data_IF_426389378283
#
_entry.id   IF_426389378283
#
_cell.length_a   1.000
_cell.length_b   1.000
_cell.length_c   1.000
_cell.angle_alpha   90.00
_cell.angle_beta   90.00
_cell.angle_gamma   90.00
#
_symmetry.space_group_name_H-M   'P 1'
#
loop_
_entity.id
_entity.type
_entity.pdbx_description
1 polymer ?
#
# COMPACT_ATOMS: atom_id res chain seq x y z
N UNK A 1 -9.26 -1.70 -5.25
CA UNK A 1 -7.70 -1.85 -5.51
C UNK A 1 -7.00 -2.33 -4.50
N UNK A 2 -6.64 -2.97 -4.04
CA UNK A 2 -5.53 -3.54 -2.85
C UNK A 2 -4.13 -2.32 -2.83
N UNK A 3 -3.80 -1.84 -2.00
CA UNK A 3 -2.91 -0.95 -1.80
C UNK A 3 -1.37 -1.76 -2.30
N UNK A 4 -1.50 -3.43 -1.84
CA UNK A 4 -0.41 -4.01 -2.38
C UNK A 4 -0.14 -3.88 -4.24
N UNK A 5 -1.07 -3.87 -4.56
CA UNK A 5 -1.03 -3.84 -6.09
C UNK A 5 -0.54 -2.81 -6.54
N UNK A 6 -0.29 -1.61 -5.88
CA UNK A 6 0.65 -0.33 -6.26
C UNK A 6 1.98 -0.35 -5.94
N UNK A 7 2.18 -1.59 -5.34
CA UNK A 7 3.81 -2.11 -5.25
C UNK A 7 4.69 -2.44 -6.58
N UNK A 8 3.63 -2.73 -7.49
CA UNK A 8 3.79 -3.36 -8.55
C UNK A 8 3.79 -2.75 -9.91
N UNK A 9 2.83 -1.61 -9.55
CA UNK A 9 2.36 -0.88 -10.51
C UNK A 9 3.37 0.05 -11.99
N UNK A 10 3.80 0.01 -11.99
CA UNK A 10 4.54 1.29 -13.19
C UNK A 10 3.82 2.06 -14.11
N UNK A 11 3.76 3.07 -14.66
CA UNK A 11 3.31 3.52 -15.62
C UNK A 11 3.32 2.78 -16.78
N UNK A 12 2.34 2.66 -18.09
CA UNK A 12 1.87 1.63 -18.93
C UNK A 12 2.77 2.17 -19.66
N UNK A 13 2.83 3.60 -19.94
CA UNK A 13 3.31 4.33 -21.10
C UNK A 13 5.30 4.45 -21.09
N UNK A 14 5.49 5.06 -19.92
CA UNK A 14 6.91 5.40 -19.90
C UNK A 14 7.59 4.17 -18.83
N UNK A 15 7.24 3.37 -18.21
CA UNK A 15 7.56 2.46 -17.25
C UNK A 15 8.30 2.87 -16.02
N UNK A 16 7.94 4.06 -16.00
CA UNK A 16 8.42 4.86 -14.75
C UNK A 16 7.45 4.40 -13.73
N UNK A 17 8.27 4.33 -12.37
CA UNK A 17 7.94 3.90 -11.05
C UNK A 17 9.25 4.62 -10.10
N UNK A 18 8.32 4.82 -8.61
CA UNK A 18 7.40 4.68 -8.03
C UNK A 18 6.38 5.47 -8.81
N UNK A 19 5.09 5.32 -9.08
CA UNK A 19 4.26 6.20 -9.24
C UNK A 19 3.51 6.84 -7.67
N UNK A 20 2.48 8.21 -8.37
CA UNK A 20 1.72 8.48 -7.09
C UNK A 20 0.44 7.96 -6.93
N UNK A 21 -0.28 7.84 -5.92
CA UNK A 21 -1.52 7.25 -5.89
C UNK A 21 -2.41 7.99 -4.58
N UNK A 22 -3.52 9.13 -4.93
CA UNK A 22 -4.23 9.41 -4.28
C UNK A 22 -5.91 9.13 -4.23
N UNK A 23 -6.13 8.52 -2.70
CA UNK A 23 -7.26 7.98 -2.24
C UNK A 23 -8.50 8.70 -2.21
N UNK A 24 -9.58 8.16 -2.58
CA UNK A 24 -10.74 9.35 -2.44
C UNK A 24 -12.03 8.18 -1.68
N UNK A 25 -12.16 7.27 -1.65
CA UNK A 25 -12.85 6.39 -0.78
C UNK A 25 -12.34 5.27 -0.85
N UNK A 26 -12.73 4.22 0.30
CA UNK A 26 -12.76 2.92 0.51
C UNK A 26 -13.95 2.41 0.96
N UNK A 27 -13.93 0.62 -0.26
CA UNK A 27 -14.53 0.07 0.34
C UNK A 27 -14.93 -0.65 1.90
N UNK A 28 -13.72 -1.41 1.89
CA UNK A 28 -13.98 -1.83 3.54
C UNK A 28 -14.00 -0.81 4.51
N UNK A 29 -14.52 -1.93 5.63
CA UNK A 29 -15.45 -1.16 6.51
C UNK A 29 -15.12 -1.19 8.11
N UNK A 30 -15.24 0.07 8.47
CA UNK A 30 -14.35 0.57 9.96
C UNK A 30 -14.14 -0.60 10.78
N UNK A 31 -14.91 -1.67 11.28
CA UNK A 31 -15.08 -2.41 11.85
C UNK A 31 -13.88 -3.46 12.20
N UNK A 32 -13.57 -3.86 10.39
CA UNK A 32 -12.50 -4.73 10.44
C UNK A 32 -11.56 -4.14 10.90
N UNK A 33 -10.83 -2.74 10.42
CA UNK A 33 -9.88 -1.67 10.72
C UNK A 33 -9.91 -2.02 12.47
N UNK A 34 -11.22 -1.58 13.19
CA UNK A 34 -11.07 -1.43 14.89
C UNK A 34 -9.99 -3.14 15.71
N UNK A 35 -10.51 -3.73 14.75
CA UNK A 35 -10.11 -5.03 15.09
C UNK A 35 -8.62 -4.90 15.44
N UNK A 36 -8.02 -4.93 13.86
CA UNK A 36 -7.13 -4.88 13.61
C UNK A 36 -6.20 -4.11 14.40
N UNK A 37 -6.61 -3.21 14.70
CA UNK A 37 -5.87 -1.66 15.81
C UNK A 37 -5.93 -2.66 17.06
N UNK A 38 -6.70 -3.29 17.57
CA UNK A 38 -7.02 -3.86 18.98
C UNK A 38 -5.88 -4.87 18.95
N UNK A 39 -5.70 -6.08 17.90
CA UNK A 39 -5.04 -6.81 18.08
C UNK A 39 -3.36 -6.53 17.62
N UNK A 40 -2.85 -5.60 17.04
CA UNK A 40 -1.90 -4.77 17.09
C UNK A 40 -1.55 -4.31 18.59
N UNK A 41 -1.99 -3.45 19.08
CA UNK A 41 -1.50 -2.65 20.39
C UNK A 41 -1.35 -3.56 21.41
N UNK A 42 -2.55 -4.66 21.62
CA UNK A 42 -2.30 -6.13 22.06
C UNK A 42 -1.42 -6.84 22.70
N UNK A 43 -0.67 -6.85 20.81
CA UNK A 43 0.14 -7.66 20.38
C UNK A 43 0.10 -9.25 20.34
N UNK A 44 -1.33 -9.73 20.38
CA UNK A 44 -2.05 -11.01 20.27
C UNK A 44 -1.47 -11.91 19.56
N UNK A 45 -0.14 -12.26 19.69
CA UNK A 45 0.62 -13.32 19.03
C UNK A 45 -0.10 -14.50 19.03
N UNK A 46 -0.50 -15.35 19.60
CA UNK A 46 -1.51 -16.32 19.40
C UNK A 46 -2.42 -15.93 18.52
N UNK A 47 -3.18 -15.04 18.80
CA UNK A 47 -4.68 -14.85 17.05
C UNK A 47 -3.77 -14.64 15.82
N UNK A 48 -2.60 -13.91 16.12
CA UNK A 48 -2.03 -13.53 14.60
C UNK A 48 -0.91 -14.92 14.22
N UNK A 49 -0.68 -15.87 14.72
CA UNK A 49 0.10 -16.92 14.67
C UNK A 49 -1.44 -17.64 13.80
N UNK A 50 -2.40 -17.40 14.36
CA UNK A 50 -3.68 -19.24 13.84
C UNK A 50 -3.81 -18.51 12.36
N UNK A 51 -3.49 -16.96 12.18
CA UNK A 51 -3.88 -17.23 10.56
C UNK A 51 -2.75 -17.15 9.36
N UNK A 52 -1.57 -17.44 9.82
CA UNK A 52 -0.68 -18.35 9.14
C UNK A 52 -0.22 -17.13 7.96
N UNK A 53 -0.53 -16.11 8.28
CA UNK A 53 -0.26 -14.66 7.05
C UNK A 53 1.70 -14.62 7.34
N UNK A 54 2.34 -14.37 8.51
CA UNK A 54 3.55 -14.33 8.70
C UNK A 54 3.83 -15.92 9.28
N UNK A 55 4.61 -16.84 8.25
CA UNK A 55 5.06 -17.91 8.11
C UNK A 55 6.94 -18.06 8.26
N UNK A 56 7.44 -18.15 9.54
CA UNK A 56 8.65 -18.46 9.60
C UNK A 56 8.85 -19.84 9.56
N UNK A 57 10.07 -20.07 8.84
CA UNK A 57 11.02 -21.45 8.75
C UNK A 57 12.37 -21.79 9.19
N UNK A 58 12.59 -22.86 9.13
CA UNK A 58 14.56 -22.92 9.13
C UNK A 58 14.75 -24.11 8.76
N UNK A 59 15.73 -23.97 7.58
CA UNK A 59 16.15 -24.91 7.24
C UNK A 59 17.85 -24.92 7.42
N UNK A 60 18.89 -25.79 7.34
CA UNK A 60 20.47 -26.05 7.81
C UNK A 60 20.80 -24.63 8.66
N UNK A 61 20.52 -24.36 9.75
CA UNK A 61 20.55 -23.21 10.47
C UNK A 61 20.06 -21.58 9.89
N UNK A 62 19.78 -21.52 8.99
CA UNK A 62 18.88 -20.40 8.02
C UNK A 62 17.71 -20.19 8.37
N UNK A 63 17.18 -19.29 8.54
CA UNK A 63 16.01 -18.72 8.81
C UNK A 63 15.14 -18.01 7.25
N UNK A 64 13.91 -18.18 7.16
CA UNK A 64 12.80 -17.78 6.02
C UNK A 64 11.99 -17.59 6.22
N UNK A 65 11.40 -16.35 5.50
CA UNK A 65 10.11 -16.03 6.12
C UNK A 65 8.89 -15.69 4.59
N UNK A 66 8.16 -15.82 5.04
CA UNK A 66 7.37 -15.83 3.58
C UNK A 66 5.81 -14.84 4.22
N UNK A 67 5.06 -14.14 3.72
CA UNK A 67 3.74 -14.07 3.82
C UNK A 67 2.92 -13.43 2.70
N UNK A 68 1.57 -12.81 2.66
CA UNK A 68 1.00 -12.75 1.28
C UNK A 68 1.22 -11.14 0.60
N UNK A 69 2.62 -10.24 1.22
CA UNK A 69 3.15 -9.28 -0.01
C UNK A 69 4.70 -10.06 -0.23
N UNK A 70 5.67 -10.73 0.57
CA UNK A 70 6.41 -11.54 -0.44
C UNK A 70 6.02 -13.13 -0.36
N UNK A 71 5.35 -13.36 -1.30
CA UNK A 71 4.60 -14.91 -1.43
C UNK A 71 5.84 -15.77 -1.30
N UNK A 72 6.90 -15.88 -1.58
CA UNK A 72 8.54 -16.62 -2.21
C UNK A 72 8.71 -16.95 -0.60
N UNK A 73 9.02 -18.02 -0.06
CA UNK A 73 9.75 -18.37 0.91
C UNK A 73 11.46 -17.54 0.68
N UNK A 74 11.47 -16.61 1.34
CA UNK A 74 13.09 -15.93 1.24
C UNK A 74 13.82 -16.04 2.31
N UNK A 75 15.15 -15.70 2.27
CA UNK A 75 15.42 -16.32 3.28
C UNK A 75 15.53 -14.24 4.30
N UNK A 76 16.12 -14.34 5.46
CA UNK A 76 15.53 -13.11 6.38
C UNK A 76 16.32 -11.84 5.86
N UNK A 77 17.05 -11.71 5.55
CA UNK A 77 17.87 -10.77 4.64
C UNK A 77 17.09 -10.24 3.85
N UNK A 78 16.86 -10.99 2.38
CA UNK A 78 16.09 -10.49 1.22
C UNK A 78 14.81 -10.24 2.00
N UNK A 79 14.24 -11.23 2.30
CA UNK A 79 12.68 -10.73 3.24
C UNK A 79 12.75 -9.43 3.86
N UNK A 80 13.64 -9.13 4.09
CA UNK A 80 13.13 -7.63 5.14
C UNK A 80 13.50 -6.21 4.31
N UNK A 81 14.80 -6.63 3.07
CA UNK A 81 14.94 -5.67 2.28
C UNK A 81 13.63 -5.71 1.38
N UNK A 82 12.57 -6.52 0.89
CA UNK A 82 12.11 -6.57 -0.16
C UNK A 82 10.75 -5.81 0.90
N UNK A 83 10.26 -6.14 2.50
CA UNK A 83 9.23 -5.46 3.12
C UNK A 83 9.49 -3.94 2.97
N UNK A 84 10.99 -3.60 3.21
CA UNK A 84 11.54 -2.03 3.39
C UNK A 84 11.06 -1.56 2.13
N UNK A 85 11.73 -2.29 1.05
CA UNK A 85 11.06 -1.67 0.02
C UNK A 85 9.34 -1.21 -0.49
N UNK A 86 8.96 -2.26 0.26
CA UNK A 86 7.26 -2.09 0.34
C UNK A 86 6.77 -1.14 0.99
N UNK A 87 7.18 -1.05 2.13
CA UNK A 87 6.61 -0.20 2.64
C UNK A 87 7.13 1.51 2.67
N UNK A 88 8.18 1.48 2.20
CA UNK A 88 8.49 2.81 0.99
C UNK A 88 7.49 3.25 0.38
N UNK A 89 6.73 2.34 -0.31
CA UNK A 89 5.86 2.54 -1.73
C UNK A 89 4.66 3.32 -0.52
N UNK A 90 4.36 2.97 0.97
CA UNK A 90 3.46 3.80 1.05
C UNK A 90 3.62 5.39 1.21
N UNK A 91 5.18 5.93 0.87
CA UNK A 91 5.30 7.41 0.92
C UNK A 91 4.69 8.38 -0.08
N UNK A 92 4.23 7.74 -1.53
CA UNK A 92 3.89 7.87 -2.66
C UNK A 92 1.99 7.72 -2.22
N UNK A 93 1.46 7.53 -1.43
CA UNK A 93 -0.03 7.20 -0.84
C UNK A 93 -0.54 8.38 -0.17
N UNK A 94 -1.34 9.33 -0.95
CA UNK A 94 -1.81 10.38 -0.41
C UNK A 94 -3.55 9.99 -0.08
N UNK A 95 -3.87 9.83 1.12
CA UNK A 95 -5.13 9.45 1.42
C UNK A 95 -5.87 11.03 1.54
N UNK A 96 -6.75 11.27 0.80
CA UNK A 96 -7.57 12.08 0.78
C UNK A 96 -9.11 11.97 0.81
N UNK A 97 -9.44 10.40 1.27
CA UNK A 97 -10.64 9.65 2.41
C UNK A 97 -10.83 10.46 3.01
N UNK A 98 -12.61 10.67 3.88
CA UNK A 98 -12.78 10.96 5.11
C UNK A 98 -12.44 9.84 6.00
N UNK A 99 -12.25 8.78 5.75
CA UNK A 99 -11.89 7.35 6.44
C UNK A 99 -10.96 7.87 7.68
N UNK A 100 -10.66 8.71 8.71
CA UNK A 100 -10.22 8.60 10.00
C UNK A 100 -9.54 7.62 10.37
N UNK A 101 -9.76 6.67 10.19
CA UNK A 101 -9.43 5.34 10.61
C UNK A 101 -8.31 4.85 9.76
N UNK A 102 -8.60 4.35 8.61
CA UNK A 102 -7.57 4.60 7.65
C UNK A 102 -6.36 5.04 7.21
N UNK A 103 -6.31 6.46 7.56
CA UNK A 103 -5.43 7.61 8.00
C UNK A 103 -4.83 7.21 8.89
N UNK A 104 -5.29 6.85 10.53
CA UNK A 104 -4.94 6.44 11.61
C UNK A 104 -3.86 5.14 11.33
N UNK A 105 -4.22 4.48 10.49
CA UNK A 105 -3.25 2.97 10.24
C UNK A 105 -2.35 3.44 9.36
N UNK A 106 -2.56 3.94 8.26
CA UNK A 106 -1.50 4.38 7.39
C UNK A 106 -0.03 5.27 8.31
N UNK A 107 -0.38 6.15 9.33
CA UNK A 107 0.40 7.15 10.09
C UNK A 107 0.75 5.79 11.02
N UNK A 108 0.29 4.84 11.91
CA UNK A 108 1.05 4.13 12.49
C UNK A 108 1.85 3.21 11.55
N UNK A 109 1.52 2.58 10.11
CA UNK A 109 2.58 2.41 9.52
C UNK A 109 4.06 3.25 9.58
N UNK A 110 3.68 4.51 9.38
CA UNK A 110 5.03 5.23 8.71
C UNK A 110 5.98 5.45 10.24
N UNK A 111 5.19 5.94 11.81
CA UNK A 111 5.65 6.72 12.61
C UNK A 111 5.92 5.42 13.51
N UNK A 112 5.24 4.23 13.38
CA UNK A 112 5.79 3.11 14.41
C UNK A 112 6.31 1.89 14.00
N UNK A 113 5.36 1.49 13.37
CA UNK A 113 5.90 0.26 11.98
C UNK A 113 6.99 0.35 11.23
N UNK A 114 7.04 1.03 10.39
CA UNK A 114 8.38 1.39 9.67
C UNK A 114 9.69 1.42 10.62
N UNK A 115 9.62 2.36 11.29
CA UNK A 115 11.11 2.46 12.02
C UNK A 115 11.29 1.24 13.43
N UNK A 116 10.55 0.50 13.42
CA UNK A 116 10.45 -1.24 14.07
C UNK A 116 11.11 -1.51 13.35
N UNK A 117 10.80 -1.97 11.81
CA UNK A 117 11.15 -2.82 11.33
C UNK A 117 12.43 -2.48 10.57
N UNK A 118 13.17 -1.25 10.05
CA UNK A 118 14.16 -0.70 10.16
C UNK A 118 15.09 -1.13 11.17
N UNK A 119 15.01 -0.87 12.70
CA UNK A 119 15.42 -1.25 13.48
C UNK A 119 15.66 -2.75 14.04
N UNK A 120 14.46 -3.77 13.47
CA UNK A 120 14.78 -5.32 13.47
C UNK A 120 15.97 -5.99 12.07
N UNK A 121 15.85 -5.26 11.33
CA UNK A 121 17.00 -5.36 10.25
C UNK A 121 17.61 -5.28 10.24
N UNK A 122 18.27 -4.03 11.18
CA UNK A 122 19.82 -3.29 11.30
C UNK A 122 20.54 -4.53 12.41
N UNK A 123 19.75 -4.85 13.66
CA UNK A 123 20.53 -5.86 14.31
C UNK A 123 19.70 -7.16 13.91
N UNK A 124 18.94 -7.36 12.94
CA UNK A 124 18.94 -9.08 12.64
C UNK A 124 19.01 -9.94 13.35
N UNK A 125 18.68 -10.39 14.21
CA UNK A 125 18.50 -11.22 15.21
C UNK A 125 17.52 -12.46 15.39
N UNK A 126 17.86 -13.49 14.51
CA UNK A 126 16.34 -14.65 14.78
C UNK A 126 15.78 -15.14 15.58
N UNK A 127 16.38 -14.96 17.08
CA UNK A 127 15.72 -15.16 18.02
C UNK A 127 14.61 -14.36 19.09
N UNK A 128 14.81 -13.09 17.80
CA UNK A 128 13.31 -12.18 18.45
C UNK A 128 12.62 -11.65 17.25
N UNK A 129 12.76 -13.02 15.80
CA UNK A 129 11.50 -12.97 15.19
C UNK A 129 10.45 -12.69 15.69
N UNK A 130 10.04 -13.27 16.26
CA UNK A 130 8.38 -13.18 17.48
C UNK A 130 8.17 -11.91 17.61
N UNK A 131 8.53 -11.25 17.61
CA UNK A 131 8.69 -9.63 18.71
C UNK A 131 8.07 -8.80 16.89
N UNK A 132 8.39 -9.13 16.14
CA UNK A 132 7.98 -8.32 14.85
C UNK A 132 7.08 -8.79 14.31
N UNK A 133 6.39 -9.77 14.78
CA UNK A 133 5.26 -10.22 14.07
C UNK A 133 4.26 -9.90 13.96
N UNK A 134 4.30 -8.55 14.97
CA UNK A 134 2.69 -8.08 14.93
C UNK A 134 3.17 -6.88 13.51
N UNK A 135 4.02 -6.40 13.67
CA UNK A 135 4.32 -4.84 12.65
C UNK A 135 3.96 -6.05 11.52
N UNK A 136 4.82 -6.78 10.68
CA UNK A 136 4.63 -7.54 9.48
C UNK A 136 3.25 -8.05 9.31
N UNK A 137 2.36 -8.62 10.41
CA UNK A 137 1.18 -8.83 10.13
C UNK A 137 -0.05 -7.97 9.92
N UNK A 138 0.46 -6.64 10.81
CA UNK A 138 -0.27 -5.55 10.17
C UNK A 138 0.02 -4.86 8.89
N UNK A 139 0.89 -5.03 8.65
CA UNK A 139 1.52 -4.78 7.29
C UNK A 139 0.94 -5.40 6.02
N UNK A 140 0.34 -6.54 6.53
CA UNK A 140 -0.10 -7.55 5.60
C UNK A 140 -1.35 -7.08 5.47
N UNK A 141 -2.05 -7.32 6.29
CA UNK A 141 -3.51 -6.27 7.26
C UNK A 141 -4.25 -5.46 5.72
N UNK A 142 -2.86 -4.28 6.28
CA UNK A 142 -3.36 -3.11 5.42
C UNK A 142 -3.56 -3.25 4.12
N UNK A 143 -2.49 -3.96 3.44
CA UNK A 143 -1.98 -4.25 1.95
C UNK A 143 -2.74 -4.85 1.37
N UNK A 144 -3.18 -5.91 1.81
CA UNK A 144 -3.76 -7.22 1.10
C UNK A 144 -5.47 -7.59 1.47
N UNK A 145 -6.65 -6.55 2.72
CA UNK A 145 -7.52 -6.32 3.01
C UNK A 145 -8.35 -5.02 2.46
N UNK A 146 -7.52 -4.06 2.72
CA UNK A 146 -8.27 -2.58 2.14
C UNK A 146 -8.53 -2.82 0.90
N UNK A 147 -9.69 -2.29 0.86
CA UNK A 147 -9.98 -1.94 -0.53
C UNK A 147 -10.16 -0.40 -0.84
N UNK A 148 -9.24 -0.08 -1.91
CA UNK A 148 -9.66 1.48 -2.14
C UNK A 148 -10.80 1.64 -3.34
N UNK A 149 -11.92 1.96 -2.86
CA UNK A 149 -12.94 2.26 -3.84
C UNK A 149 -12.94 3.18 -5.66
N UNK A 150 -12.56 4.75 -4.92
CA UNK A 150 -12.05 5.26 -5.86
C UNK A 150 -10.72 6.31 -5.63
N UNK A 151 -10.17 6.44 -6.44
CA UNK A 151 -8.45 7.22 -6.30
C UNK A 151 -8.10 7.70 -7.52
N UNK A 152 -7.08 8.15 -7.64
CA UNK A 152 -6.22 8.32 -8.69
C UNK A 152 -4.68 8.20 -8.67
N UNK A 153 -4.43 7.05 -9.96
CA UNK A 153 -3.13 7.10 -9.73
C UNK A 153 -2.05 8.08 -10.61
N UNK A 154 -1.16 8.44 -10.42
CA UNK A 154 -0.48 9.68 -11.51
C UNK A 154 1.15 9.46 -11.76
N UNK A 155 1.51 9.42 -12.73
CA UNK A 155 2.80 9.36 -13.24
C UNK A 155 3.41 10.72 -13.29
N UNK A 156 4.55 10.82 -11.86
CA UNK A 156 5.12 12.46 -12.04
C UNK A 156 5.75 12.48 -13.57
N UNK A 157 6.35 11.45 -14.00
CA UNK A 157 7.22 11.57 -15.36
C UNK A 157 6.49 12.36 -16.53
N UNK A 158 5.83 11.20 -17.14
CA UNK A 158 5.03 11.79 -18.34
C UNK A 158 3.85 12.74 -18.01
N UNK A 159 3.70 12.85 -16.92
CA UNK A 159 2.15 13.54 -16.18
C UNK A 159 1.08 12.71 -16.22
N UNK A 160 0.73 11.30 -16.75
CA UNK A 160 -0.25 11.00 -16.82
C UNK A 160 -1.05 10.92 -15.37
N UNK A 161 -2.47 10.47 -15.55
CA UNK A 161 -3.10 10.16 -14.46
C UNK A 161 -3.96 9.00 -15.16
N UNK A 162 -4.69 8.17 -13.94
CA UNK A 162 -5.23 6.94 -14.22
C UNK A 162 -6.36 6.85 -13.31
N UNK A 163 -7.55 6.70 -13.29
CA UNK A 163 -8.74 6.64 -11.97
C UNK A 163 -8.80 5.26 -11.50
N UNK A 164 -9.13 5.25 -10.36
CA UNK A 164 -9.43 3.89 -9.95
C UNK A 164 -10.66 4.48 -9.82
N UNK A 165 -12.29 3.31 -10.81
CA UNK A 165 -13.12 3.51 -10.41
C UNK A 165 -13.73 2.08 -9.94
N UNK A 166 -14.82 1.85 -9.07
CA UNK A 166 -15.34 0.71 -8.38
C UNK A 166 -14.35 -0.07 -8.46
N UNK A 167 -13.26 0.05 -7.63
CA UNK A 167 -12.15 -0.51 -7.04
C UNK A 167 -11.09 -1.41 -8.10
N UNK A 168 -11.27 -0.52 -9.78
CA UNK A 168 -10.23 -0.82 -10.83
C UNK A 168 -9.23 0.39 -11.09
N UNK A 169 -8.33 0.07 -11.22
CA UNK A 169 -7.29 0.73 -11.69
C UNK A 169 -7.65 0.86 -13.22
N UNK A 170 -7.81 1.74 -13.77
CA UNK A 170 -7.95 1.83 -15.30
C UNK A 170 -6.96 2.63 -16.30
N UNK A 171 -5.97 1.12 -16.02
CA UNK A 171 -4.32 2.02 -16.72
C UNK A 171 -4.25 1.45 -18.11
N UNK A 172 -5.25 1.85 -19.32
CA UNK A 172 -5.19 1.80 -20.75
C UNK A 172 -4.22 2.97 -21.50
N UNK A 173 -4.13 2.25 -22.52
CA UNK A 173 -3.67 3.25 -24.08
C UNK A 173 -4.12 4.34 -23.83
N UNK A 174 -3.62 5.43 -24.14
CA UNK A 174 -4.31 6.92 -24.15
C UNK A 174 -5.71 6.85 -25.61
N UNK A 175 -5.02 5.87 -26.50
CA UNK A 175 -6.23 5.26 -27.21
C UNK A 175 -7.27 4.90 -26.84
N UNK A 176 -7.23 4.23 -26.05
CA UNK A 176 -8.67 3.32 -25.50
C UNK A 176 -8.72 4.32 -24.15
N UNK A 177 -9.24 5.00 -23.87
CA UNK A 177 -9.73 5.97 -22.74
C UNK A 177 -10.65 6.52 -23.03
N UNK A 178 -11.38 6.74 -22.10
CA UNK A 178 -12.68 7.21 -22.75
C UNK A 178 -12.71 8.85 -22.01
N UNK A 179 -12.52 10.05 -22.92
CA UNK A 179 -12.09 11.51 -22.32
C UNK A 179 -13.42 11.88 -21.62
N UNK A 180 -14.45 11.90 -21.89
CA UNK A 180 -16.09 11.78 -21.73
C UNK A 180 -16.13 11.72 -19.87
N UNK A 181 -16.18 10.25 -19.82
CA UNK A 181 -16.13 9.80 -18.55
C UNK A 181 -15.12 9.63 -17.57
N UNK A 182 -13.53 10.02 -18.13
CA UNK A 182 -12.66 10.58 -16.96
C UNK A 182 -12.54 11.72 -16.83
N UNK A 183 -12.68 12.54 -17.89
CA UNK A 183 -12.92 14.43 -17.31
C UNK A 183 -13.85 14.32 -16.24
N UNK A 184 -15.24 14.20 -16.52
CA UNK A 184 -16.31 13.66 -15.67
C UNK A 184 -15.79 13.38 -14.26
N UNK A 185 -14.96 12.26 -14.01
CA UNK A 185 -14.67 12.29 -12.72
C UNK A 185 -13.58 12.93 -11.89
N UNK A 186 -12.17 12.90 -12.69
CA UNK A 186 -11.28 14.04 -12.41
C UNK A 186 -12.25 15.19 -11.65
N UNK A 187 -13.12 16.33 -12.53
CA UNK A 187 -14.03 16.96 -12.32
C UNK A 187 -14.69 16.76 -11.15
N UNK A 188 -15.47 15.54 -10.95
CA UNK A 188 -16.31 15.31 -9.15
C UNK A 188 -15.35 15.64 -8.29
N UNK A 189 -13.67 15.16 -8.57
CA UNK A 189 -13.19 14.67 -7.52
C UNK A 189 -12.28 15.85 -7.43
N UNK A 190 -12.53 16.74 -7.86
CA UNK A 190 -11.15 18.13 -7.95
C UNK A 190 -10.74 18.63 -6.75
N UNK A 191 -12.20 18.87 -5.64
CA UNK A 191 -12.03 19.35 -4.61
C UNK A 191 -10.86 19.03 -3.62
N UNK A 192 -10.69 17.42 -3.82
CA UNK A 192 -9.60 16.43 -3.34
C UNK A 192 -8.30 16.26 -3.38
N UNK A 193 -8.21 17.22 -4.61
CA UNK A 193 -6.66 17.46 -5.39
C UNK A 193 -6.44 18.96 -5.55
N UNK A 194 -5.12 19.33 -4.68
CA UNK A 194 -4.27 20.57 -4.69
C UNK A 194 -4.15 21.44 -6.12
N UNK A 195 -4.29 22.42 -5.80
CA UNK A 195 -4.04 23.48 -7.04
C UNK A 195 -2.96 22.90 -7.96
N UNK A 196 -1.89 22.50 -7.12
CA UNK A 196 -0.64 22.42 -7.75
C UNK A 196 -0.60 21.05 -8.63
N UNK A 197 -1.43 20.04 -8.45
CA UNK A 197 -1.13 19.10 -9.48
C UNK A 197 -2.43 19.37 -10.73
N UNK A 198 -3.12 20.49 -10.62
CA UNK A 198 -3.91 20.92 -12.20
C UNK A 198 -2.75 21.61 -12.46
N UNK A 199 -1.91 22.32 -12.11
CA UNK A 199 -0.83 23.22 -12.50
C UNK A 199 -0.48 22.63 -13.61
N UNK A 200 -0.13 21.73 -13.57
CA UNK A 200 0.53 20.83 -14.60
C UNK A 200 -0.20 20.24 -15.75
N UNK A 201 0.74 20.12 -16.95
CA UNK A 201 0.17 19.34 -18.07
C UNK A 201 -0.46 18.42 -18.04
N UNK A 202 -1.08 17.71 -17.58
CA UNK A 202 -2.46 16.80 -17.41
C UNK A 202 -2.28 15.86 -18.60
N UNK A 203 -1.99 15.00 -18.58
CA UNK A 203 -1.90 13.68 -19.81
C UNK A 203 -3.21 12.14 -19.27
N UNK A 204 -3.82 11.37 -20.18
CA UNK A 204 -3.79 12.42 -21.63
C UNK A 204 -4.78 13.84 -21.69
N UNK A 205 -5.48 13.87 -20.44
CA UNK A 205 -6.61 14.80 -20.67
C UNK A 205 -6.68 15.55 -19.79
N UNK A 206 -6.46 16.97 -20.22
CA UNK A 206 -6.42 18.28 -19.27
C UNK A 206 -7.40 19.27 -18.51
N UNK A 207 -7.05 19.76 -17.73
CA UNK A 207 -8.97 20.12 -17.13
C UNK A 207 -8.38 21.85 -16.53
#
# INVERSE_FOLDING_TARGET
MKPWLFDILACPIDKYFPLKLYIFSFETKFEDLTTLTKIFEKREITSIEKEEIVIVSQENEKYFIRDNIIIEKTDIKNYFDLIISSIKELDNIVDKSANRQIQKCLEMIQLIIKPKVLEFYRILDPAKLKSIIPELYFLNKIKLEIEIESGLIFCKNCKRWYPIIDTIPQMLPDEYRNEEEEISFLKNNRNLLDKKFFDQELKPFNI
#
